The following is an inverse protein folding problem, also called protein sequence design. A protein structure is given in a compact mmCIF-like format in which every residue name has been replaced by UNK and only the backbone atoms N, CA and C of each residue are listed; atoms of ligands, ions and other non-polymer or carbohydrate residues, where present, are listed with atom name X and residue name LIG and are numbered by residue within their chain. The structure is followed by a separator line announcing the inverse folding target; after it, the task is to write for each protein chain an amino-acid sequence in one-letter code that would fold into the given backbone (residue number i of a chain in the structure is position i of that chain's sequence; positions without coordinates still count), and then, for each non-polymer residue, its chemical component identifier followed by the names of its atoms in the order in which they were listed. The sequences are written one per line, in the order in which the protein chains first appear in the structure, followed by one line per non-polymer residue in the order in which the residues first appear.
data_IF_105715437185
#
_entry.id   IF_105715437185
#
_cell.length_a   1.000
_cell.length_b   1.000
_cell.length_c   1.000
_cell.angle_alpha   90.00
_cell.angle_beta   90.00
_cell.angle_gamma   90.00
#
_symmetry.space_group_name_H-M   'P 1'
#
loop_
_entity.id
_entity.type
_entity.pdbx_description
1 polymer ?
#
# COMPACT_ATOMS: atom_id res chain seq x y z
N UNK A 1 -36.23 -4.28 74.73
CA UNK A 1 -35.11 -4.84 75.84
C UNK A 1 -34.14 -3.99 74.27
N UNK A 2 -33.38 -3.02 73.82
CA UNK A 2 -32.19 -2.42 72.96
C UNK A 2 -31.31 -3.42 73.28
N UNK A 3 -30.82 -3.69 71.92
CA UNK A 3 -29.50 -3.82 71.06
C UNK A 3 -28.95 -3.21 70.02
N UNK A 4 -28.07 -2.81 70.47
CA UNK A 4 -27.44 -1.47 69.19
C UNK A 4 -26.60 -2.59 68.64
N UNK A 5 -26.30 -1.92 67.32
CA UNK A 5 -25.17 -1.94 66.23
C UNK A 5 -24.23 -3.37 65.88
N UNK A 6 -24.56 -3.63 64.60
CA UNK A 6 -22.75 -3.20 63.95
C UNK A 6 -23.06 -2.80 62.79
N UNK A 7 -23.07 -1.47 62.51
CA UNK A 7 -22.64 -1.22 61.17
C UNK A 7 -21.48 -1.63 60.31
N UNK A 8 -21.66 -2.41 59.37
CA UNK A 8 -20.35 -2.42 58.06
C UNK A 8 -20.50 -2.58 56.77
N UNK A 9 -20.86 -1.01 56.67
CA UNK A 9 -20.65 -0.18 55.49
C UNK A 9 -19.71 -0.65 54.76
N UNK A 10 -19.41 -1.71 53.81
CA UNK A 10 -18.23 -1.33 53.52
C UNK A 10 -18.71 -0.33 51.83
N UNK A 11 -17.92 0.66 51.98
CA UNK A 11 -18.21 1.81 51.09
C UNK A 11 -17.00 1.41 50.47
N UNK A 12 -17.29 0.61 49.05
CA UNK A 12 -16.29 0.71 48.21
C UNK A 12 -15.77 1.87 47.52
N UNK A 13 -15.02 3.19 47.88
CA UNK A 13 -14.56 3.59 47.17
C UNK A 13 -13.85 3.26 45.75
N UNK A 14 -14.51 2.83 44.52
CA UNK A 14 -14.55 2.71 42.96
C UNK A 14 -14.07 3.99 42.85
N UNK A 15 -12.74 3.98 42.77
CA UNK A 15 -11.76 5.42 41.76
C UNK A 15 -11.85 5.23 40.54
N UNK A 16 -12.95 5.69 39.95
CA UNK A 16 -12.79 5.63 38.16
C UNK A 16 -11.77 6.41 37.50
N UNK A 17 -10.33 5.61 37.68
CA UNK A 17 -9.51 6.35 36.86
C UNK A 17 -10.25 6.15 35.52
N UNK A 18 -10.12 7.07 35.03
CA UNK A 18 -10.60 7.16 33.67
C UNK A 18 -9.46 6.42 32.72
N UNK A 19 -10.04 5.37 32.21
CA UNK A 19 -9.50 4.24 31.29
C UNK A 19 -8.72 5.25 30.24
N UNK A 20 -7.72 5.09 30.21
CA UNK A 20 -6.81 5.86 28.91
C UNK A 20 -7.83 5.21 27.97
N UNK A 21 -8.08 6.67 27.42
CA UNK A 21 -9.09 6.30 25.90
C UNK A 21 -7.68 6.38 24.86
N UNK A 22 -7.32 4.48 24.93
CA UNK A 22 -6.91 4.48 23.25
C UNK A 22 -8.14 4.57 22.51
N UNK A 23 -8.39 5.66 21.50
CA UNK A 23 -8.73 5.96 20.10
C UNK A 23 -8.58 5.01 19.50
N UNK A 24 -9.31 3.44 19.99
CA UNK A 24 -9.00 2.53 19.36
C UNK A 24 -8.80 2.66 17.73
N UNK A 25 -7.92 2.58 16.87
CA UNK A 25 -7.62 3.00 15.51
C UNK A 25 -9.05 2.02 14.97
N UNK A 26 -9.71 2.48 14.45
CA UNK A 26 -10.69 2.09 13.22
C UNK A 26 -9.88 0.64 12.29
N UNK A 27 -10.30 -0.44 13.27
CA UNK A 27 -9.24 -1.86 13.12
C UNK A 27 -10.31 -2.31 11.41
N UNK A 28 -9.67 -2.15 10.20
CA UNK A 28 -9.46 -2.80 8.95
C UNK A 28 -10.69 -3.52 8.10
N UNK A 29 -12.00 -2.75 8.47
CA UNK A 29 -12.66 -2.82 6.98
C UNK A 29 -12.62 -1.41 6.47
N UNK A 30 -13.33 0.03 6.42
CA UNK A 30 -13.22 0.97 5.89
C UNK A 30 -11.95 1.09 4.92
N UNK A 31 -11.16 0.99 5.73
CA UNK A 31 -9.55 1.67 5.37
C UNK A 31 -9.11 0.93 3.92
N UNK A 32 -9.36 -0.29 4.00
CA UNK A 32 -8.84 -1.15 2.97
C UNK A 32 -10.09 -0.99 2.08
N UNK A 33 -10.98 -1.07 1.94
CA UNK A 33 -12.10 -0.68 1.17
C UNK A 33 -11.99 0.27 0.46
N UNK A 34 -11.56 1.30 0.81
CA UNK A 34 -11.58 2.27 -0.02
C UNK A 34 -9.93 2.74 -1.17
N UNK A 35 -8.78 1.52 -0.23
CA UNK A 35 -7.87 1.68 -1.12
C UNK A 35 -8.10 0.66 -2.22
N UNK A 36 -9.18 -0.81 -2.10
CA UNK A 36 -9.03 -1.56 -3.02
C UNK A 36 -9.25 -1.22 -4.32
N UNK A 37 -9.77 0.07 -5.08
CA UNK A 37 -9.71 0.37 -6.34
C UNK A 37 -8.11 0.46 -7.06
N UNK A 38 -7.51 1.06 -5.84
CA UNK A 38 -6.20 1.32 -6.21
C UNK A 38 -5.06 0.35 -6.46
N UNK A 39 -5.45 -0.83 -5.40
CA UNK A 39 -4.52 -1.57 -5.47
C UNK A 39 -5.03 -2.87 -6.72
N UNK A 40 -5.96 -2.57 -7.05
CA UNK A 40 -6.62 -3.60 -8.23
C UNK A 40 -5.61 -3.68 -9.37
N UNK A 41 -5.55 -2.13 -9.21
CA UNK A 41 -4.78 -1.40 -10.95
C UNK A 41 -3.14 -2.01 -10.57
N UNK A 42 -2.62 -2.19 -9.12
CA UNK A 42 -1.15 -1.80 -9.71
C UNK A 42 -0.88 -3.00 -10.27
N UNK A 43 -1.61 -4.25 -9.89
CA UNK A 43 -0.47 -5.62 -11.24
C UNK A 43 -0.62 -5.33 -12.99
N UNK A 44 -2.08 -4.16 -13.37
CA UNK A 44 -1.75 -4.13 -14.74
C UNK A 44 -0.75 -3.04 -15.07
N UNK A 45 -0.65 -1.67 -14.00
CA UNK A 45 0.40 -1.24 -14.36
C UNK A 45 1.97 -1.59 -14.48
N UNK A 46 2.12 -2.45 -13.25
CA UNK A 46 3.45 -3.19 -13.73
C UNK A 46 3.47 -3.56 -14.86
N UNK A 47 2.81 -4.47 -15.42
CA UNK A 47 3.00 -4.69 -16.92
C UNK A 47 2.73 -3.52 -17.95
N UNK A 48 1.99 -2.83 -17.66
CA UNK A 48 2.01 -1.13 -18.53
C UNK A 48 3.04 -0.85 -18.74
N UNK A 49 3.95 -0.50 -17.60
CA UNK A 49 5.52 0.11 -17.31
C UNK A 49 6.39 -0.97 -18.15
N UNK A 50 6.60 -2.30 -17.76
CA UNK A 50 7.20 -3.04 -19.00
C UNK A 50 7.09 -2.54 -20.63
N UNK A 51 5.72 -2.63 -20.74
CA UNK A 51 5.23 -2.86 -22.41
C UNK A 51 5.77 -1.15 -22.56
N UNK A 52 5.11 -0.09 -21.96
CA UNK A 52 5.85 1.14 -22.55
C UNK A 52 6.99 1.80 -22.63
N UNK A 53 8.14 0.95 -21.38
CA UNK A 53 9.51 1.06 -21.61
C UNK A 53 9.80 -0.10 -23.31
N UNK A 54 9.57 -1.30 -23.34
CA UNK A 54 10.03 -1.96 -24.71
C UNK A 54 9.26 -1.52 -26.16
N UNK A 55 7.90 -0.53 -25.89
CA UNK A 55 8.13 0.00 -27.05
C UNK A 55 9.06 1.79 -26.95
N UNK A 56 9.34 2.00 -26.33
CA UNK A 56 9.96 3.18 -26.13
C UNK A 56 11.82 2.19 -26.82
N UNK A 57 12.01 1.23 -26.34
CA UNK A 57 13.43 0.68 -26.83
C UNK A 57 13.23 0.07 -28.41
N UNK A 58 11.85 0.06 -28.70
CA UNK A 58 11.48 -0.32 -30.23
C UNK A 58 11.63 0.84 -31.02
N UNK A 59 11.61 2.07 -30.51
CA UNK A 59 11.29 3.00 -31.32
C UNK A 59 9.45 3.53 -31.55
N UNK A 60 8.90 2.56 -31.10
CA UNK A 60 7.64 2.90 -31.10
C UNK A 60 7.00 3.86 -30.44
N UNK A 61 6.10 4.93 -30.77
CA UNK A 61 5.34 5.98 -30.25
C UNK A 61 5.87 6.47 -29.37
N UNK A 62 7.33 7.30 -29.40
CA UNK A 62 8.00 6.82 -28.05
C UNK A 62 7.89 8.39 -27.17
N UNK A 63 7.28 9.48 -27.69
CA UNK A 63 6.93 10.61 -27.29
C UNK A 63 5.56 10.17 -26.14
N UNK A 64 4.61 9.27 -26.82
CA UNK A 64 3.55 8.89 -26.36
C UNK A 64 3.88 7.84 -24.82
N UNK A 65 4.24 6.94 -25.41
CA UNK A 65 4.87 6.00 -24.46
C UNK A 65 5.86 6.14 -23.40
N UNK A 66 6.72 7.05 -23.40
CA UNK A 66 7.36 8.23 -21.79
C UNK A 66 6.30 9.01 -21.56
N UNK A 67 5.33 9.58 -22.46
CA UNK A 67 4.41 10.02 -21.19
C UNK A 67 3.61 9.18 -20.53
N UNK A 68 2.92 7.33 -21.18
CA UNK A 68 2.41 6.77 -20.37
C UNK A 68 3.27 6.33 -19.55
N UNK A 69 4.32 6.35 -19.59
CA UNK A 69 5.35 5.22 -18.59
C UNK A 69 5.34 6.54 -17.37
N UNK A 70 5.61 7.93 -17.60
CA UNK A 70 5.42 8.59 -16.16
C UNK A 70 4.47 8.45 -15.69
N UNK A 71 2.67 8.25 -16.58
CA UNK A 71 2.07 8.51 -15.58
C UNK A 71 1.55 7.09 -14.61
N UNK A 72 1.89 5.85 -15.53
CA UNK A 72 1.92 4.82 -14.88
C UNK A 72 2.60 4.67 -13.33
N UNK A 73 3.75 5.08 -13.82
CA UNK A 73 4.83 4.95 -12.65
C UNK A 73 4.16 5.99 -11.69
N UNK A 74 3.89 7.47 -11.70
CA UNK A 74 3.29 7.98 -10.87
C UNK A 74 2.08 7.64 -10.21
N UNK A 75 1.51 6.98 -11.08
CA UNK A 75 0.14 6.19 -9.73
C UNK A 75 1.17 5.22 -9.02
N UNK A 76 1.87 4.47 -9.46
CA UNK A 76 2.18 3.01 -8.72
C UNK A 76 2.73 3.13 -7.62
N UNK A 77 3.48 4.64 -7.53
CA UNK A 77 4.37 5.56 -6.48
C UNK A 77 3.35 5.70 -5.65
N UNK A 78 2.05 6.41 -5.91
CA UNK A 78 1.55 7.24 -5.27
C UNK A 78 0.84 6.56 -4.56
N UNK A 79 -0.09 5.52 -4.76
CA UNK A 79 -0.93 4.20 -4.58
C UNK A 79 0.40 3.64 -2.92
N UNK A 80 1.59 2.87 -3.27
CA UNK A 80 2.20 2.50 -2.50
C UNK A 80 2.87 3.95 -1.30
N UNK A 81 2.29 4.87 -1.55
CA UNK A 81 3.09 6.36 -0.35
C UNK A 81 1.55 6.47 0.34
N UNK A 82 0.47 6.68 -0.68
CA UNK A 82 -1.02 6.08 0.10
C UNK A 82 -1.17 4.95 0.94
N UNK A 83 -0.76 4.01 0.36
CA UNK A 83 -0.67 2.93 1.19
C UNK A 83 -0.25 2.69 2.75
N UNK A 84 0.84 3.24 3.15
CA UNK A 84 1.86 3.39 3.92
C UNK A 84 1.74 4.57 4.41
N UNK A 85 1.60 5.53 4.32
CA UNK A 85 1.16 6.42 5.14
C UNK A 85 0.22 7.38 4.98
N UNK A 86 -1.10 7.02 4.39
CA UNK A 86 -2.12 7.86 4.26
C UNK A 86 -2.47 8.49 2.91
N UNK A 87 -3.34 9.06 2.55
CA UNK A 87 -3.02 10.15 1.66
C UNK A 87 -4.90 10.54 1.50
N UNK A 88 -4.88 11.86 1.51
CA UNK A 88 -6.30 12.16 2.05
C UNK A 88 -6.95 12.83 0.70
N UNK A 89 -6.09 12.84 -0.34
CA UNK A 89 -6.80 13.35 -1.46
C UNK A 89 -7.21 12.06 -1.95
N UNK A 90 -7.07 10.67 -2.01
CA UNK A 90 -7.44 9.58 -2.36
C UNK A 90 -8.64 9.18 -1.16
N UNK A 91 -8.28 9.53 -0.49
CA UNK A 91 -9.33 9.42 0.65
C UNK A 91 -8.94 7.88 1.54
N UNK A 92 -7.59 7.59 1.29
CA UNK A 92 -6.84 6.37 1.97
C UNK A 92 -6.12 6.61 3.06
N UNK A 93 -6.66 5.82 3.91
CA UNK A 93 -5.78 5.67 5.65
C UNK A 93 -4.74 5.14 5.65
N UNK A 94 -3.23 5.53 6.35
CA UNK A 94 -2.69 4.30 6.07
C UNK A 94 -2.59 3.27 6.46
N UNK A 95 -2.32 1.63 5.86
CA UNK A 95 -2.33 0.60 6.28
C UNK A 95 -1.98 0.15 7.93
N UNK A 96 -3.13 -0.42 8.60
CA UNK A 96 -2.44 -0.80 9.90
C UNK A 96 -2.34 -2.69 10.00
N UNK A 97 -3.48 -3.37 9.49
CA UNK A 97 -3.59 -4.74 9.25
C UNK A 97 -2.21 -5.39 9.37
N UNK A 98 -0.91 -6.13 9.99
CA UNK A 98 0.18 -6.70 9.93
C UNK A 98 -0.09 -7.55 9.02
N UNK A 99 -0.80 -8.45 8.46
CA UNK A 99 -0.79 -8.96 7.20
C UNK A 99 -0.27 -8.43 5.59
N UNK A 100 -1.08 -7.28 5.59
CA UNK A 100 -1.45 -6.86 4.90
C UNK A 100 0.15 -5.64 4.58
N UNK A 101 0.26 -5.53 5.73
CA UNK A 101 1.74 -4.43 5.54
C UNK A 101 2.75 -5.64 5.45
N UNK A 102 2.65 -6.55 5.67
CA UNK A 102 3.72 -7.90 5.27
C UNK A 102 3.65 -8.29 4.06
N UNK A 103 2.47 -7.55 2.89
CA UNK A 103 2.61 -7.87 1.68
C UNK A 103 2.87 -6.44 1.07
N UNK A 104 2.74 -5.44 1.51
CA UNK A 104 3.08 -4.49 1.00
C UNK A 104 4.76 -4.15 1.19
N UNK A 105 5.52 -4.48 2.12
CA UNK A 105 6.59 -4.75 2.11
C UNK A 105 7.45 -5.68 0.99
N UNK A 106 6.56 -6.77 1.06
CA UNK A 106 7.40 -7.10 -0.61
C UNK A 106 7.29 -6.58 -1.64
N UNK A 107 6.01 -5.99 -1.91
CA UNK A 107 6.58 -4.85 -2.94
C UNK A 107 7.69 -3.98 -2.89
N UNK A 108 7.28 -3.01 -1.61
CA UNK A 108 8.33 -2.23 -1.70
C UNK A 108 10.01 -2.26 -1.53
N UNK A 109 9.85 -3.69 -1.18
CA UNK A 109 11.55 -4.62 -1.29
C UNK A 109 11.94 -4.47 -2.92
N UNK A 110 10.69 -4.84 -3.94
CA UNK A 110 11.57 -5.16 -5.43
C UNK A 110 11.22 -3.56 -5.76
N UNK A 111 10.08 -2.57 -5.72
CA UNK A 111 9.45 -1.52 -6.51
C UNK A 111 10.97 -0.80 -6.36
N UNK A 112 12.12 -0.41 -5.84
CA UNK A 112 13.08 1.03 -6.09
C UNK A 112 13.83 0.07 -7.26
N UNK A 113 14.29 -1.43 -7.82
CA UNK A 113 14.96 -2.00 -8.54
C UNK A 113 14.04 -1.58 -9.88
N UNK A 114 13.05 -1.80 -9.87
CA UNK A 114 11.85 -1.71 -11.29
C UNK A 114 11.72 0.06 -11.15
N UNK A 115 11.47 0.34 -10.28
CA UNK A 115 11.58 1.95 -10.63
C UNK A 115 13.03 2.94 -10.98
N UNK A 116 13.62 2.59 -10.22
CA UNK A 116 15.02 2.86 -11.08
C UNK A 116 15.47 2.84 -12.49
N UNK A 117 14.97 1.81 -12.78
CA UNK A 117 15.03 1.31 -14.45
C UNK A 117 14.02 2.28 -15.26
N UNK A 118 13.03 1.96 -14.95
CA UNK A 118 11.72 2.87 -15.39
C UNK A 118 12.44 4.62 -15.46
N UNK A 119 12.95 5.09 -14.44
CA UNK A 119 13.43 6.77 -14.13
C UNK A 119 14.53 6.72 -15.13
N UNK A 120 15.43 6.14 -15.21
CA UNK A 120 16.34 5.71 -16.14
C UNK A 120 15.87 6.01 -18.25
N UNK A 121 14.99 5.54 -18.02
CA UNK A 121 13.98 5.07 -19.67
C UNK A 121 13.83 6.87 -19.82
N UNK A 122 13.24 7.19 -18.82
CA UNK A 122 12.47 8.97 -18.21
C UNK A 122 12.94 9.63 -18.71
N UNK A 123 14.40 9.74 -18.05
CA UNK A 123 15.56 10.95 -18.37
C UNK A 123 16.11 10.44 -19.49
N UNK A 124 16.42 8.98 -19.89
CA UNK A 124 17.37 9.50 -21.10
C UNK A 124 16.39 9.39 -22.56
N UNK A 125 15.28 9.08 -22.31
CA UNK A 125 14.22 9.14 -23.25
C UNK A 125 14.80 7.78 -24.45
N UNK A 126 15.25 6.96 -23.67
CA UNK A 126 15.28 5.68 -24.13
C UNK A 126 15.64 4.80 -23.35
N UNK A 127 15.54 3.04 -23.88
CA UNK A 127 15.86 2.05 -23.03
C UNK A 127 17.30 1.45 -23.24
N UNK A 128 18.12 1.88 -22.21
CA UNK A 128 19.29 1.16 -22.33
C UNK A 128 19.22 -0.25 -22.00
N UNK A 129 20.23 -1.31 -22.39
CA UNK A 129 20.23 -2.63 -22.56
C UNK A 129 19.96 -3.28 -20.81
N UNK A 130 20.67 -2.05 -19.96
CA UNK A 130 21.01 -2.71 -18.62
C UNK A 130 19.09 -2.12 -17.89
N UNK A 131 18.80 -0.92 -18.42
CA UNK A 131 17.57 -0.88 -17.83
C UNK A 131 16.06 -1.68 -18.94
N UNK A 132 16.44 -2.46 -19.64
CA UNK A 132 15.51 -3.75 -20.27
C UNK A 132 16.10 -5.45 -19.33
N UNK A 133 16.77 -5.38 -19.16
CA UNK A 133 17.69 -6.34 -18.05
C UNK A 133 16.50 -6.05 -16.79
N UNK A 134 16.60 -5.21 -16.33
CA UNK A 134 16.24 -4.36 -14.80
C UNK A 134 14.73 -5.12 -15.12
N UNK A 135 13.94 -4.23 -16.12
CA UNK A 135 12.46 -4.44 -15.93
C UNK A 135 12.49 -5.66 -16.43
N UNK A 136 12.69 -6.86 -17.00
CA UNK A 136 12.52 -8.48 -17.57
C UNK A 136 12.75 -8.82 -16.21
N UNK A 137 13.95 -8.41 -15.01
CA UNK A 137 14.08 -9.44 -13.94
C UNK A 137 12.88 -8.56 -12.79
N UNK A 138 12.72 -7.90 -12.75
CA UNK A 138 11.70 -7.24 -11.85
C UNK A 138 10.23 -7.24 -11.83
N UNK A 139 9.92 -7.35 -13.15
CA UNK A 139 8.55 -7.24 -13.76
C UNK A 139 7.68 -8.76 -12.86
N UNK A 140 8.00 -9.76 -13.00
CA UNK A 140 6.91 -10.54 -12.71
C UNK A 140 7.04 -10.82 -11.19
N UNK A 141 8.18 -10.41 -10.51
CA UNK A 141 8.29 -10.79 -8.65
C UNK A 141 7.55 -9.42 -8.63
N UNK A 142 7.40 -8.44 -9.34
CA UNK A 142 6.36 -7.18 -8.40
C UNK A 142 5.29 -7.60 -8.96
N UNK A 143 4.60 -7.78 -9.85
CA UNK A 143 3.49 -8.66 -10.60
C UNK A 143 3.06 -8.90 -9.56
N UNK A 144 3.34 -10.43 -8.97
CA UNK A 144 3.20 -11.57 -8.22
C UNK A 144 2.76 -10.70 -6.80
N UNK A 145 3.96 -9.95 -6.26
CA UNK A 145 3.67 -9.15 -5.43
C UNK A 145 2.47 -8.09 -5.01
N UNK A 146 2.77 -7.68 -6.43
CA UNK A 146 1.27 -6.45 -6.20
C UNK A 146 -0.38 -7.38 -6.24
N UNK A 147 -0.27 -8.66 -6.86
CA UNK A 147 -1.05 -9.84 -6.98
C UNK A 147 -1.74 -10.09 -5.17
N UNK A 148 -0.46 -10.50 -4.77
CA UNK A 148 -0.23 -11.28 -2.75
C UNK A 148 -1.31 -10.25 -2.49
N UNK A 149 -0.88 -8.71 -2.42
CA UNK A 149 -1.70 -7.88 -1.67
C UNK A 149 -3.29 -7.80 -1.88
N UNK A 150 -3.56 -7.79 -3.01
CA UNK A 150 -5.16 -8.02 -3.87
C UNK A 150 -5.86 -9.06 -2.84
N UNK A 151 -4.70 -10.17 -2.58
CA UNK A 151 -5.59 -11.40 -2.03
C UNK A 151 -5.45 -11.49 -0.63
N UNK A 152 -4.92 -10.25 0.24
CA UNK A 152 -4.56 -10.03 1.65
C UNK A 152 -5.43 -9.43 1.99
N UNK A 153 -6.02 -8.34 1.01
CA UNK A 153 -7.39 -7.57 1.22
C UNK A 153 -8.38 -8.31 0.94
N UNK A 154 -8.51 -9.25 0.44
CA UNK A 154 -9.76 -10.30 0.60
C UNK A 154 -10.26 -11.29 1.62
N UNK A 155 -9.13 -11.81 1.80
CA UNK A 155 -8.74 -12.55 2.95
C UNK A 155 -9.56 -11.77 4.54
N UNK A 156 -9.02 -10.51 4.77
CA UNK A 156 -8.87 -9.71 5.80
C UNK A 156 -10.41 -9.05 6.08
N UNK A 157 -11.38 -9.20 4.56
CA UNK A 157 -12.59 -8.44 4.79
C UNK A 157 -13.81 -9.60 4.94
N UNK A 158 -13.28 -10.88 5.46
CA UNK A 158 -13.86 -12.16 5.59
C UNK A 158 -14.04 -12.62 6.95
#
# INVERSE_FOLDING_TARGET
GIFISLFTLFVLVAVTLPAPSFAGKEFSGQTVTRALPFINELPTQTQKMSTEVMYVALGVDVEENLGNLQKSRDFFHKVLLALRKGDPELHVSAATDPQFLEALGKVEAIWPRFDLAVRRVLSAKTAAKEDLIAIGEYNLPLLEAAEEMITTVIKTDR
#
